data_IF_283770030558
#
_entry.id   IF_283770030558
#
_cell.length_a   1.000
_cell.length_b   1.000
_cell.length_c   1.000
_cell.angle_alpha   90.00
_cell.angle_beta   90.00
_cell.angle_gamma   90.00
#
_symmetry.space_group_name_H-M   'P 1'
#
loop_
_entity.id
_entity.type
_entity.pdbx_description
1 polymer ?
#
# COMPACT_ATOMS: atom_id res chain seq x y z
N UNK A 1 -21.95 -9.90 -18.30
CA UNK A 1 -21.07 -11.28 -18.80
C UNK A 1 -19.70 -11.48 -18.06
N UNK A 2 -19.41 -12.91 -18.08
CA UNK A 2 -17.93 -13.14 -17.02
C UNK A 2 -17.01 -12.86 -18.12
N UNK A 3 -16.08 -11.58 -17.36
CA UNK A 3 -14.93 -11.38 -17.64
C UNK A 3 -14.39 -11.85 -17.88
N UNK A 4 -13.68 -12.44 -19.00
CA UNK A 4 -12.48 -13.54 -20.05
C UNK A 4 -11.43 -13.35 -18.96
N UNK A 5 -11.50 -13.89 -17.70
CA UNK A 5 -9.88 -13.99 -16.72
C UNK A 5 -8.76 -14.94 -17.23
N UNK A 6 -7.67 -14.46 -17.70
CA UNK A 6 -6.20 -14.87 -17.89
C UNK A 6 -5.69 -15.41 -16.87
N UNK A 7 -4.95 -16.61 -16.53
CA UNK A 7 -4.20 -16.76 -15.70
C UNK A 7 -2.73 -16.62 -16.33
N UNK A 8 -2.01 -16.21 -15.90
CA UNK A 8 -0.16 -15.96 -16.41
C UNK A 8 0.73 -16.17 -14.93
N UNK A 9 1.99 -17.08 -15.05
CA UNK A 9 2.74 -17.11 -14.46
C UNK A 9 3.36 -15.67 -14.06
N UNK A 10 3.78 -16.02 -12.83
CA UNK A 10 4.16 -14.83 -11.75
C UNK A 10 5.61 -14.20 -12.56
N UNK A 11 6.74 -15.03 -13.00
CA UNK A 11 7.90 -14.31 -13.70
C UNK A 11 7.92 -14.31 -14.73
N UNK A 12 6.88 -14.62 -16.08
CA UNK A 12 6.97 -13.55 -17.09
C UNK A 12 6.00 -12.15 -16.79
N UNK A 13 5.08 -12.56 -15.84
CA UNK A 13 4.50 -10.61 -15.23
C UNK A 13 5.79 -9.50 -14.96
N UNK A 14 6.36 -10.35 -13.79
CA UNK A 14 7.65 -10.09 -13.34
C UNK A 14 8.33 -9.48 -14.32
N UNK A 15 8.99 -10.28 -15.67
CA UNK A 15 9.67 -9.78 -16.28
C UNK A 15 9.11 -8.50 -17.53
N UNK A 16 7.92 -8.89 -17.64
CA UNK A 16 7.14 -7.73 -18.43
C UNK A 16 7.16 -6.31 -17.91
N UNK A 17 6.89 -6.74 -16.29
CA UNK A 17 7.02 -5.22 -15.67
C UNK A 17 8.49 -4.26 -15.30
N UNK A 18 9.45 -5.63 -15.50
CA UNK A 18 10.69 -5.08 -15.38
C UNK A 18 11.06 -4.00 -16.86
N UNK A 19 10.79 -5.41 -18.29
CA UNK A 19 11.15 -4.30 -18.95
C UNK A 19 10.23 -2.98 -19.58
N UNK A 20 9.06 -2.78 -18.74
CA UNK A 20 7.99 -1.47 -19.00
C UNK A 20 8.75 -0.76 -18.04
N UNK A 21 9.03 -0.61 -17.38
CA UNK A 21 9.72 0.15 -16.38
C UNK A 21 10.95 0.67 -17.15
N UNK A 22 11.79 0.20 -17.46
CA UNK A 22 13.13 0.14 -18.34
C UNK A 22 12.95 1.21 -19.42
N UNK A 23 11.62 0.69 -20.15
CA UNK A 23 11.47 1.47 -21.23
C UNK A 23 10.92 2.96 -20.66
N UNK A 24 10.43 3.41 -19.87
CA UNK A 24 10.28 4.47 -19.17
C UNK A 24 11.39 5.43 -19.18
N UNK A 25 12.78 4.52 -18.57
CA UNK A 25 13.58 5.21 -18.36
C UNK A 25 14.11 5.22 -17.13
N UNK A 26 13.47 4.17 -16.57
CA UNK A 26 13.76 3.35 -15.05
C UNK A 26 15.38 2.81 -14.97
N UNK A 27 16.03 2.83 -14.61
CA UNK A 27 17.20 2.04 -14.59
C UNK A 27 17.42 0.56 -14.11
N UNK A 28 17.85 -0.30 -14.52
CA UNK A 28 17.33 -1.94 -14.35
C UNK A 28 17.35 -2.52 -13.03
N UNK A 29 18.17 -1.87 -12.19
CA UNK A 29 17.90 -2.20 -10.75
C UNK A 29 16.82 -1.73 -9.95
N UNK A 30 16.46 -0.56 -10.22
CA UNK A 30 15.32 0.18 -9.98
C UNK A 30 13.94 -0.51 -10.66
N UNK A 31 13.95 -0.59 -11.46
CA UNK A 31 13.27 -1.47 -12.10
C UNK A 31 12.54 -2.89 -11.78
N UNK A 32 13.79 -3.82 -11.88
CA UNK A 32 13.43 -4.67 -10.56
C UNK A 32 12.72 -4.58 -9.66
N UNK A 33 13.31 -3.43 -8.73
CA UNK A 33 12.39 -3.29 -7.34
C UNK A 33 11.04 -2.94 -7.11
N UNK A 34 10.77 -2.33 -8.47
CA UNK A 34 9.91 -1.95 -8.79
C UNK A 34 8.62 -2.83 -8.68
N UNK A 35 9.00 -4.26 -9.80
CA UNK A 35 8.39 -5.01 -10.34
C UNK A 35 7.86 -6.14 -9.18
N UNK A 36 9.32 -6.12 -8.53
CA UNK A 36 9.49 -6.82 -7.17
C UNK A 36 8.19 -6.75 -6.73
N UNK A 37 8.37 -5.51 -5.90
CA UNK A 37 7.11 -5.18 -4.94
C UNK A 37 5.63 -4.69 -5.78
N UNK A 38 5.48 -4.83 -7.33
CA UNK A 38 3.81 -4.76 -7.61
C UNK A 38 3.74 -6.35 -7.57
N UNK A 39 4.61 -6.88 -8.04
CA UNK A 39 3.68 -8.59 -8.14
C UNK A 39 3.73 -8.93 -6.54
N UNK A 40 4.21 -8.68 -5.77
CA UNK A 40 4.43 -8.97 -4.30
C UNK A 40 3.09 -8.51 -4.22
N UNK A 41 2.16 -7.90 -4.63
CA UNK A 41 1.22 -7.14 -4.28
C UNK A 41 0.29 -8.17 -4.99
N UNK A 42 0.46 -8.76 -6.03
CA UNK A 42 -0.35 -9.89 -7.48
C UNK A 42 -0.28 -10.90 -6.13
N UNK A 43 0.94 -11.36 -5.88
CA UNK A 43 0.89 -13.04 -5.34
C UNK A 43 0.38 -12.83 -3.74
N UNK A 44 -0.28 -11.50 -2.94
CA UNK A 44 -0.64 -12.05 -2.03
C UNK A 44 -2.61 -11.45 -2.39
N UNK A 45 -2.97 -11.79 -3.76
CA UNK A 45 -4.39 -10.79 -3.77
C UNK A 45 -4.15 -9.99 -3.63
N UNK A 46 -3.68 -8.74 -3.70
CA UNK A 46 -3.96 -6.95 -2.79
C UNK A 46 -4.05 -6.85 -4.91
N UNK A 47 -5.39 -7.02 -5.69
CA UNK A 47 -4.69 -6.72 -7.27
C UNK A 47 -4.61 -5.24 -7.10
N UNK A 48 -5.30 -4.73 -5.87
CA UNK A 48 -5.46 -2.78 -6.49
C UNK A 48 -4.09 -2.13 -6.02
N UNK A 49 -3.45 -3.01 -6.18
CA UNK A 49 -1.56 -2.11 -5.81
C UNK A 49 -0.82 -3.04 -6.63
N UNK A 50 -1.28 -4.14 -7.42
CA UNK A 50 0.33 -4.59 -8.32
C UNK A 50 0.05 -3.92 -9.85
N UNK A 51 0.34 -5.11 -10.63
CA UNK A 51 0.29 -4.73 -12.13
C UNK A 51 -1.06 -3.74 -12.27
N UNK A 52 -1.87 -3.94 -11.63
CA UNK A 52 -3.23 -2.89 -12.18
C UNK A 52 -3.04 -1.34 -12.05
N UNK A 53 -1.60 -0.92 -11.49
CA UNK A 53 -0.91 0.09 -11.22
C UNK A 53 -0.04 0.99 -12.28
N UNK A 54 0.30 -0.09 -12.94
CA UNK A 54 1.57 -0.16 -13.52
C UNK A 54 1.53 1.08 -14.33
N UNK A 55 0.55 0.94 -15.34
CA UNK A 55 0.13 2.07 -16.18
C UNK A 55 -0.24 3.38 -15.84
N UNK A 56 -1.38 3.14 -14.88
CA UNK A 56 -1.98 4.61 -14.10
C UNK A 56 -1.19 5.59 -13.56
N UNK A 57 -0.40 4.58 -12.06
CA UNK A 57 0.46 5.12 -11.08
C UNK A 57 2.05 5.50 -11.87
N UNK A 58 2.19 4.69 -12.59
CA UNK A 58 3.73 4.86 -12.43
C UNK A 58 4.47 5.51 -14.21
N UNK A 59 3.69 4.45 -15.24
CA UNK A 59 4.33 5.06 -16.69
C UNK A 59 3.11 6.04 -16.89
N UNK A 60 2.15 6.47 -16.81
CA UNK A 60 1.44 7.70 -17.24
C UNK A 60 2.00 8.83 -16.37
N UNK A 61 2.25 9.10 -15.06
CA UNK A 61 3.03 10.05 -14.26
C UNK A 61 4.48 10.23 -14.40
N UNK A 62 5.18 9.14 -14.96
CA UNK A 62 6.80 9.47 -15.51
C UNK A 62 6.61 10.29 -16.94
N UNK A 63 5.50 10.32 -17.69
CA UNK A 63 5.78 10.98 -18.88
C UNK A 63 4.89 11.89 -18.66
N UNK A 64 3.89 12.44 -17.39
CA UNK A 64 3.63 13.78 -16.89
C UNK A 64 4.56 14.38 -16.22
N UNK A 65 5.89 13.99 -15.72
CA UNK A 65 6.70 14.52 -15.22
C UNK A 65 6.54 14.69 -13.89
N UNK A 66 5.82 13.84 -13.34
CA UNK A 66 5.40 13.80 -11.76
C UNK A 66 5.96 13.22 -11.39
N UNK A 67 6.36 12.02 -11.48
CA UNK A 67 7.84 10.79 -10.91
C UNK A 67 8.94 11.02 -11.70
N UNK A 68 9.52 11.07 -11.70
CA UNK A 68 11.22 10.87 -11.59
C UNK A 68 11.60 9.25 -11.70
N UNK A 69 12.00 8.91 -13.04
CA UNK A 69 11.94 7.39 -13.22
C UNK A 69 13.73 7.00 -12.88
N UNK A 70 14.72 7.78 -12.74
CA UNK A 70 15.52 7.86 -12.31
C UNK A 70 15.81 8.56 -10.95
N UNK A 71 16.09 7.42 -9.71
CA UNK A 71 15.79 7.64 -7.98
C UNK A 71 16.86 8.08 -8.01
N UNK A 72 16.94 9.06 -7.16
CA UNK A 72 18.19 10.15 -6.49
C UNK A 72 17.61 10.11 -4.90
N UNK A 73 18.55 9.23 -4.13
CA UNK A 73 18.32 9.33 -2.26
C UNK A 73 19.27 10.59 -2.00
N UNK A 74 18.67 11.08 -1.07
CA UNK A 74 20.14 11.93 -0.32
C UNK A 74 19.58 11.30 1.23
N UNK A 75 21.03 11.71 2.30
CA UNK A 75 20.51 11.03 3.35
C UNK A 75 20.57 12.79 4.09
N UNK A 76 19.70 13.42 4.07
CA UNK A 76 19.76 14.30 4.91
C UNK A 76 19.91 14.80 6.76
N UNK A 77 19.73 13.99 7.49
CA UNK A 77 20.29 13.31 8.68
C UNK A 77 20.51 12.15 8.99
N UNK A 78 21.39 11.86 10.16
CA UNK A 78 21.85 10.70 10.20
C UNK A 78 22.09 10.66 11.96
N UNK A 79 21.28 9.69 12.50
CA UNK A 79 21.87 9.53 13.60
C UNK A 79 22.26 7.87 14.10
N UNK A 80 22.53 7.46 15.15
CA UNK A 80 22.60 6.00 15.20
C UNK A 80 21.24 4.89 15.38
N UNK A 81 19.81 5.54 15.70
CA UNK A 81 18.88 4.60 15.71
C UNK A 81 17.75 5.51 14.24
N UNK A 82 18.32 6.13 13.98
CA UNK A 82 17.79 7.41 13.48
C UNK A 82 18.33 8.12 11.62
N UNK A 83 17.51 8.11 10.55
CA UNK A 83 17.76 8.62 9.22
C UNK A 83 16.50 9.43 9.14
N UNK A 84 16.58 10.70 8.23
CA UNK A 84 15.75 10.92 7.20
C UNK A 84 16.40 11.31 5.66
N UNK A 85 15.57 10.72 4.93
CA UNK A 85 15.58 10.25 3.59
C UNK A 85 15.16 11.49 2.42
N UNK A 86 15.73 12.28 1.89
CA UNK A 86 15.26 12.77 0.14
C UNK A 86 14.95 11.95 -0.65
N UNK A 87 14.00 11.79 -0.86
CA UNK A 87 13.90 10.58 -2.25
C UNK A 87 13.82 11.45 -3.24
N UNK A 88 13.66 12.94 -3.64
CA UNK A 88 13.72 13.73 -4.97
C UNK A 88 12.74 13.54 -5.93
N UNK A 89 11.38 13.20 -5.61
CA UNK A 89 10.53 12.85 -6.59
C UNK A 89 11.18 11.54 -7.26
N UNK A 90 11.52 10.45 -6.93
CA UNK A 90 11.68 9.18 -8.04
C UNK A 90 10.92 8.08 -7.47
N UNK A 91 11.03 7.43 -7.69
CA UNK A 91 10.55 5.68 -7.57
C UNK A 91 10.57 5.56 -6.12
N UNK A 92 9.15 5.91 -5.33
CA UNK A 92 8.80 5.51 -4.12
C UNK A 92 9.12 4.30 -3.42
N UNK A 93 9.11 2.97 -4.25
CA UNK A 93 9.15 1.41 -4.27
C UNK A 93 10.57 1.63 -3.53
N UNK A 94 11.73 2.06 -4.54
CA UNK A 94 13.24 2.34 -4.61
C UNK A 94 13.51 2.86 -3.00
N UNK A 95 12.99 4.32 -3.18
CA UNK A 95 13.36 4.60 -1.55
C UNK A 95 12.47 4.03 -0.39
N UNK A 96 11.61 3.57 -0.58
CA UNK A 96 10.89 2.84 0.92
C UNK A 96 11.99 1.50 0.78
N UNK A 97 12.29 0.61 -0.08
CA UNK A 97 13.41 -0.42 0.16
C UNK A 97 14.78 -0.23 0.74
N UNK A 98 15.26 0.44 -0.04
CA UNK A 98 16.50 1.62 1.00
C UNK A 98 16.26 1.89 2.54
N UNK A 99 15.31 2.57 2.59
CA UNK A 99 14.76 3.05 4.15
C UNK A 99 14.80 2.56 4.79
N UNK A 100 13.79 1.25 4.39
CA UNK A 100 13.65 -0.38 4.98
C UNK A 100 14.80 -1.18 5.74
N UNK A 101 15.64 -1.54 4.49
CA UNK A 101 17.34 -1.90 4.61
C UNK A 101 18.08 -1.04 5.62
N UNK A 102 17.71 0.26 5.93
CA UNK A 102 18.46 0.55 6.81
C UNK A 102 18.00 1.04 8.34
N UNK A 103 16.74 0.84 8.10
CA UNK A 103 15.83 0.70 9.49
C UNK A 103 16.78 -0.61 10.19
N UNK A 104 16.26 -1.63 9.34
CA UNK A 104 16.92 -2.64 9.63
C UNK A 104 18.48 -2.78 9.82
N UNK A 105 19.13 -2.34 9.18
CA UNK A 105 20.72 -2.11 9.87
C UNK A 105 21.01 -1.50 10.78
N UNK A 106 20.30 -0.17 11.41
CA UNK A 106 20.34 0.20 12.75
C UNK A 106 19.45 -0.46 13.87
N UNK A 107 18.69 -1.05 13.58
CA UNK A 107 17.83 -1.87 14.56
C UNK A 107 18.89 -3.41 15.37
N UNK A 108 19.69 -4.33 14.13
CA UNK A 108 20.57 -5.08 14.34
C UNK A 108 22.05 -4.45 15.04
N UNK A 109 22.28 -3.27 15.00
CA UNK A 109 23.20 -2.71 15.36
C UNK A 109 22.48 -2.47 17.11
N UNK A 110 21.26 -1.68 16.86
CA UNK A 110 21.16 -0.85 18.06
C UNK A 110 20.20 -1.40 19.37
N UNK A 111 19.38 -2.46 18.24
CA UNK A 111 17.76 -2.89 18.98
C UNK A 111 17.12 -2.15 18.06
N UNK A 112 16.76 -1.04 17.83
CA UNK A 112 15.88 -0.47 17.26
C UNK A 112 16.67 0.64 15.84
N UNK A 113 15.58 0.94 14.57
CA UNK A 113 15.97 1.73 13.81
C UNK A 113 14.76 2.34 12.81
N UNK A 114 14.74 3.58 12.78
CA UNK A 114 13.55 4.20 12.05
C UNK A 114 14.10 5.19 11.15
N UNK A 115 14.00 5.09 10.16
CA UNK A 115 13.73 5.90 8.78
C UNK A 115 12.53 6.71 8.58
N UNK A 116 12.88 7.96 8.99
CA UNK A 116 11.34 8.97 8.14
C UNK A 116 12.12 9.04 6.53
N UNK A 117 11.40 9.37 5.42
CA UNK A 117 11.29 10.04 4.34
C UNK A 117 10.37 10.89 3.75
N UNK A 118 10.86 11.87 3.53
CA UNK A 118 10.40 12.62 2.04
C UNK A 118 10.31 13.26 0.59
N UNK A 119 9.38 13.91 -0.02
CA UNK A 119 9.69 13.84 -1.35
C UNK A 119 9.71 12.54 -2.24
N UNK A 120 9.08 11.63 -1.48
CA UNK A 120 8.89 10.49 -2.26
C UNK A 120 7.79 10.08 -3.04
N UNK A 121 7.24 9.23 -3.71
CA UNK A 121 5.87 8.79 -4.30
C UNK A 121 5.50 7.72 -4.00
N UNK A 122 4.30 7.19 -4.22
CA UNK A 122 3.33 6.01 -4.24
C UNK A 122 4.51 4.71 -4.33
N UNK A 123 4.50 4.04 -2.82
CA UNK A 123 5.16 2.95 -2.65
C UNK A 123 4.43 1.70 -2.73
N UNK A 124 3.18 1.52 -3.55
CA UNK A 124 3.28 -0.26 -3.47
C UNK A 124 2.42 -0.40 -2.27
N UNK A 125 2.68 -1.97 -1.85
CA UNK A 125 1.45 -2.13 -0.86
C UNK A 125 2.89 -1.80 0.71
N UNK A 126 2.15 -1.83 1.56
CA UNK A 126 2.93 -1.22 2.83
C UNK A 126 3.80 -2.31 3.46
N UNK A 127 3.08 -3.36 3.26
CA UNK A 127 3.26 -4.81 3.54
C UNK A 127 4.18 -5.54 2.99
N UNK A 128 4.77 -4.69 2.12
CA UNK A 128 6.24 -5.55 1.40
C UNK A 128 7.29 -5.08 2.52
N UNK A 129 7.56 -3.94 2.68
CA UNK A 129 8.41 -3.26 3.42
C UNK A 129 8.62 -3.68 4.91
N UNK A 130 7.23 -4.15 5.37
CA UNK A 130 7.33 -4.36 6.95
C UNK A 130 7.63 -5.62 6.86
N UNK A 131 7.12 -6.85 5.60
CA UNK A 131 7.95 -8.24 5.90
C UNK A 131 9.35 -8.10 5.24
N UNK A 132 9.93 -7.43 5.03
CA UNK A 132 11.93 -7.40 5.11
C UNK A 132 12.16 -7.21 6.45
N UNK A 133 11.97 -6.62 6.96
CA UNK A 133 11.84 -6.84 8.95
C UNK A 133 12.05 -8.17 9.32
N UNK A 134 10.66 -8.88 9.32
CA UNK A 134 10.14 -9.83 9.32
C UNK A 134 11.26 -11.22 9.37
N UNK A 135 11.33 -11.01 7.89
CA UNK A 135 12.46 -11.79 7.05
C UNK A 135 13.73 -12.13 7.79
N UNK A 136 14.18 -10.99 8.69
CA UNK A 136 15.42 -11.00 9.55
C UNK A 136 14.85 -11.08 11.01
N UNK A 137 13.77 -11.69 11.29
CA UNK A 137 13.65 -12.10 12.92
C UNK A 137 13.04 -10.32 13.30
N UNK A 138 12.56 -9.75 12.88
CA UNK A 138 12.53 -8.48 13.41
C UNK A 138 11.32 -7.92 12.97
N UNK A 139 10.71 -7.14 14.03
CA UNK A 139 9.44 -6.36 13.87
C UNK A 139 9.71 -5.44 12.87
N UNK A 140 8.67 -5.07 11.75
CA UNK A 140 8.42 -4.19 11.24
C UNK A 140 7.11 -3.35 10.94
N UNK A 141 7.67 -2.06 11.20
CA UNK A 141 6.37 -1.12 11.23
C UNK A 141 6.77 -0.02 10.12
N UNK A 142 5.57 0.28 9.48
CA UNK A 142 5.28 1.66 8.41
C UNK A 142 3.81 2.38 7.76
N UNK A 143 4.20 3.35 7.34
CA UNK A 143 3.27 3.95 6.51
C UNK A 143 3.45 5.09 5.82
N UNK A 144 2.37 5.26 4.92
CA UNK A 144 2.96 6.80 4.46
C UNK A 144 1.60 7.27 4.38
N UNK A 145 1.53 9.13 4.46
CA UNK A 145 0.51 9.80 4.04
C UNK A 145 0.12 9.94 2.37
N UNK A 146 -0.71 9.88 1.85
CA UNK A 146 -1.05 10.14 0.75
C UNK A 146 -2.11 11.58 0.56
N UNK A 147 -2.61 11.51 -0.62
CA UNK A 147 -3.50 12.76 -1.25
C UNK A 147 -4.76 12.40 -0.55
N UNK A 148 -5.51 13.58 -0.31
CA UNK A 148 -6.43 13.73 1.04
C UNK A 148 -7.83 12.75 0.12
N UNK A 149 -8.51 11.93 1.08
CA UNK A 149 -9.07 11.57 0.30
C UNK A 149 -10.57 10.81 1.68
N UNK A 150 -9.93 10.91 3.54
CA UNK A 150 -10.41 10.59 4.28
C UNK A 150 -11.40 12.07 5.09
N UNK A 151 -12.52 12.22 5.66
CA UNK A 151 -12.59 13.70 6.55
C UNK A 151 -12.48 13.30 7.89
N UNK A 152 -12.17 14.19 8.61
CA UNK A 152 -11.84 13.77 9.78
C UNK A 152 -13.27 14.03 11.02
N UNK A 153 -13.13 13.38 11.90
CA UNK A 153 -14.41 13.42 12.47
C UNK A 153 -15.02 14.65 12.94
N UNK A 154 -16.61 14.39 12.26
CA UNK A 154 -17.29 15.33 12.26
C UNK A 154 -16.86 16.73 11.12
N UNK A 155 -16.14 16.60 10.77
CA UNK A 155 -15.80 16.68 9.39
C UNK A 155 -16.40 16.15 7.85
N UNK A 156 -16.48 17.23 6.97
CA UNK A 156 -17.46 16.64 5.42
C UNK A 156 -15.90 16.89 4.11
N UNK A 157 -14.73 17.26 4.73
CA UNK A 157 -14.17 17.63 3.46
C UNK A 157 -12.69 16.60 3.79
N UNK A 158 -12.10 16.13 2.55
CA UNK A 158 -10.93 15.17 2.30
C UNK A 158 -9.96 16.09 2.83
N UNK A 159 -9.14 15.57 3.95
CA UNK A 159 -8.19 16.17 4.44
C UNK A 159 -7.62 15.22 4.57
N UNK A 160 -6.97 13.91 5.01
CA UNK A 160 -6.60 13.14 5.83
C UNK A 160 -6.45 12.13 4.16
N UNK A 161 -5.17 11.49 3.59
CA UNK A 161 -5.11 10.16 3.25
C UNK A 161 -6.03 9.34 3.54
N UNK A 162 -5.72 7.70 2.43
CA UNK A 162 -5.85 6.69 3.39
C UNK A 162 -5.09 6.04 4.01
N UNK A 163 -3.82 6.66 4.43
CA UNK A 163 -2.66 6.70 5.32
C UNK A 163 -2.61 5.03 6.16
N UNK A 164 -2.30 4.13 5.61
CA UNK A 164 -1.80 3.07 6.23
C UNK A 164 -0.93 2.93 7.07
N UNK A 165 -1.44 2.19 8.09
CA UNK A 165 -0.59 1.47 9.44
C UNK A 165 -0.58 0.45 9.24
N UNK A 166 0.73 -0.31 9.18
CA UNK A 166 0.98 -1.56 8.64
C UNK A 166 2.07 -2.30 9.56
N UNK A 167 1.92 -3.05 10.56
CA UNK A 167 3.39 -4.19 10.77
C UNK A 167 3.50 -5.17 10.70
N UNK A 168 4.43 -5.86 10.84
CA UNK A 168 5.16 -7.32 10.48
C UNK A 168 5.69 -8.02 11.36
N UNK A 169 5.15 -8.96 12.25
CA UNK A 169 5.50 -9.85 13.37
C UNK A 169 6.16 -11.14 12.69
N UNK A 170 6.88 -11.69 12.98
CA UNK A 170 8.03 -12.81 13.20
C UNK A 170 6.78 -13.86 13.78
N UNK A 171 6.68 -14.96 13.26
CA UNK A 171 5.76 -16.11 14.11
C UNK A 171 6.66 -17.34 13.57
N UNK A 172 6.29 -18.51 14.26
CA UNK A 172 6.71 -20.09 13.79
C UNK A 172 5.34 -20.37 12.91
N UNK A 173 5.00 -19.51 12.17
CA UNK A 173 3.68 -20.31 11.11
C UNK A 173 4.51 -20.23 10.09
N UNK A 174 4.12 -20.43 8.63
CA UNK A 174 4.56 -20.45 7.58
C UNK A 174 4.45 -19.11 6.62
N UNK A 175 4.23 -18.19 7.18
CA UNK A 175 3.80 -16.95 7.01
C UNK A 175 3.62 -16.09 8.58
N UNK A 176 3.80 -14.56 8.12
CA UNK A 176 4.62 -13.88 9.36
C UNK A 176 2.98 -13.23 9.65
N UNK A 177 2.70 -12.59 10.78
CA UNK A 177 1.46 -11.97 11.23
C UNK A 177 2.01 -10.59 10.14
N UNK A 178 0.88 -10.00 9.38
CA UNK A 178 0.86 -8.78 9.01
C UNK A 178 -0.45 -8.16 8.72
N UNK A 179 -0.50 -7.04 9.31
CA UNK A 179 -2.05 -6.72 9.04
C UNK A 179 -1.04 -5.14 8.32
N UNK A 180 -1.87 -5.48 6.92
CA UNK A 180 -1.43 -4.27 6.42
C UNK A 180 -2.80 -3.89 6.00
N UNK A 181 -2.95 -2.70 6.21
CA UNK A 181 -4.45 -2.08 6.16
C UNK A 181 -4.56 -0.23 6.49
N UNK A 182 -5.32 0.42 5.33
CA UNK A 182 -6.10 1.78 5.30
C UNK A 182 -6.04 1.72 6.63
N UNK A 183 -6.20 3.37 7.14
CA UNK A 183 -6.97 4.06 7.99
C UNK A 183 -8.58 4.14 7.75
N UNK A 184 -9.03 3.93 6.73
CA UNK A 184 -10.25 4.48 6.04
C UNK A 184 -10.69 2.95 6.36
N UNK A 185 -12.23 2.59 6.64
CA UNK A 185 -12.90 1.33 5.84
C UNK A 185 -12.75 0.84 5.32
N UNK A 186 -12.59 1.85 3.66
CA UNK A 186 -12.81 1.44 2.72
C UNK A 186 -11.88 2.18 2.09
N UNK A 187 -11.66 1.81 0.57
CA UNK A 187 -10.65 2.97 -0.65
C UNK A 187 -11.57 2.65 -1.84
N UNK A 188 -11.57 3.31 -2.41
CA UNK A 188 -12.00 4.10 -3.67
C UNK A 188 -11.64 2.90 -4.67
N UNK A 189 -11.07 2.22 -4.78
CA UNK A 189 -10.98 0.84 -5.98
C UNK A 189 -11.70 -0.19 -5.11
N UNK A 190 -12.41 -0.40 -4.20
CA UNK A 190 -13.37 -1.22 -3.40
C UNK A 190 -14.96 -0.66 -4.07
N UNK A 191 -14.79 0.60 -3.86
CA UNK A 191 -16.37 1.43 -4.73
C UNK A 191 -16.64 1.18 -6.26
N UNK A 192 -15.37 1.50 -7.01
CA UNK A 192 -15.41 1.26 -8.26
C UNK A 192 -15.42 -0.68 -8.49
N UNK A 193 -15.12 -1.67 -7.82
CA UNK A 193 -15.85 -3.00 -7.82
C UNK A 193 -17.16 -3.11 -7.29
N UNK A 194 -18.00 -2.31 -6.36
CA UNK A 194 -19.43 -2.67 -6.33
C UNK A 194 -19.99 -1.62 -7.05
N UNK A 195 -20.01 -0.47 -7.91
CA UNK A 195 -20.64 -0.16 -8.94
C UNK A 195 -19.89 -1.41 -10.39
N UNK A 196 -19.18 -1.99 -10.49
CA UNK A 196 -19.18 -2.65 -11.61
C UNK A 196 -20.29 -4.37 -11.26
N UNK A 197 -20.20 -4.39 -9.92
CA UNK A 197 -21.19 -5.50 -9.83
C UNK A 197 -22.36 -4.64 -9.40
N UNK A 198 -22.95 -3.52 -9.58
CA UNK A 198 -24.30 -3.15 -9.48
C UNK A 198 -24.44 -3.17 -7.78
N UNK A 199 -23.85 -3.31 -7.27
CA UNK A 199 -23.99 -3.32 -5.39
C UNK A 199 -24.09 -2.44 -4.34
N UNK A 200 -25.01 -1.68 -4.08
CA UNK A 200 -25.22 -1.03 -3.01
C UNK A 200 -23.73 -0.79 -2.18
N UNK A 201 -22.98 0.39 -1.86
CA UNK A 201 -22.36 0.43 -0.66
C UNK A 201 -22.79 0.29 0.38
N UNK A 202 -22.07 -0.80 1.65
CA UNK A 202 -22.62 -0.58 2.96
C UNK A 202 -23.20 0.77 3.22
N UNK A 203 -23.35 1.08 4.50
CA UNK A 203 -23.49 2.88 5.16
C UNK A 203 -22.23 2.86 5.81
N UNK A 204 -22.25 4.47 5.94
CA UNK A 204 -21.00 4.72 6.70
C UNK A 204 -19.86 4.71 5.81
N UNK A 205 -19.40 3.93 4.86
CA UNK A 205 -18.31 3.97 3.65
C UNK A 205 -17.87 5.32 3.44
N UNK A 206 -18.45 5.78 2.89
CA UNK A 206 -18.28 7.63 2.04
C UNK A 206 -19.63 8.79 2.89
N UNK A 207 -19.36 9.50 2.83
CA UNK A 207 -20.40 10.92 3.25
C UNK A 207 -20.08 11.76 2.15
N UNK A 208 -21.25 12.95 2.13
CA UNK A 208 -21.66 14.04 1.33
C UNK A 208 -20.97 15.21 2.06
N UNK A 209 -21.09 15.98 1.25
CA UNK A 209 -20.96 17.53 1.95
C UNK A 209 -21.91 18.12 3.21
N UNK A 210 -22.97 17.07 3.36
CA UNK A 210 -23.73 17.66 4.43
C UNK A 210 -23.28 16.26 5.38
N UNK A 211 -22.49 15.25 5.36
CA UNK A 211 -22.28 14.39 6.39
C UNK A 211 -23.07 13.15 6.39
N UNK A 212 -24.24 12.91 5.32
CA UNK A 212 -25.09 11.82 5.45
C UNK A 212 -24.01 10.72 4.23
N UNK A 213 -24.45 9.34 4.90
CA UNK A 213 -24.12 8.73 4.28
C UNK A 213 -24.29 8.50 2.57
N UNK A 214 -23.39 7.36 1.54
CA UNK A 214 -23.68 7.73 0.37
C UNK A 214 -23.74 6.12 0.14
N UNK A 215 -24.72 5.78 -0.31
CA UNK A 215 -24.74 4.60 -0.78
C UNK A 215 -25.11 3.81 -2.14
N UNK A 216 -25.24 4.65 -3.56
CA UNK A 216 -25.27 4.56 -4.62
C UNK A 216 -23.60 4.69 -5.26
N UNK A 217 -22.87 3.42 -5.61
CA UNK A 217 -21.75 3.53 -6.30
C UNK A 217 -21.33 4.47 -7.04
N UNK A 218 -22.13 4.59 -8.32
CA UNK A 218 -22.12 5.60 -8.92
C UNK A 218 -21.93 6.82 -8.81
N UNK A 219 -23.16 7.74 -8.35
CA UNK A 219 -23.19 8.94 -7.80
C UNK A 219 -21.75 9.48 -6.91
N UNK A 220 -21.63 8.27 -5.59
CA UNK A 220 -20.15 8.12 -4.69
C UNK A 220 -18.75 8.34 -5.79
N UNK A 221 -18.46 7.64 -6.87
CA UNK A 221 -17.55 7.75 -7.50
C UNK A 221 -17.40 9.42 -8.41
N UNK A 222 -18.27 9.73 -9.23
CA UNK A 222 -18.41 11.28 -9.31
C UNK A 222 -18.21 11.88 -8.34
N UNK A 223 -19.25 12.30 -7.18
CA UNK A 223 -18.75 13.20 -6.00
C UNK A 223 -16.91 12.83 -5.58
N UNK A 224 -16.99 11.98 -5.30
CA UNK A 224 -15.20 11.85 -4.80
C UNK A 224 -14.26 12.44 -5.81
N UNK A 225 -14.73 12.53 -7.28
CA UNK A 225 -14.32 13.07 -8.58
C UNK A 225 -14.22 14.66 -8.24
N UNK A 226 -15.62 15.17 -7.97
CA UNK A 226 -15.60 16.20 -7.29
C UNK A 226 -14.80 16.70 -6.17
N UNK A 227 -14.98 16.31 -5.59
CA UNK A 227 -14.40 16.68 -4.12
C UNK A 227 -15.58 16.71 -2.72
N UNK A 228 -16.87 16.51 -3.28
CA UNK A 228 -17.93 16.35 -2.96
C UNK A 228 -18.20 15.48 -1.90
N UNK A 229 -17.50 14.95 -1.94
CA UNK A 229 -17.71 13.04 -0.90
C UNK A 229 -16.64 12.99 -0.49
N UNK A 230 -16.31 12.47 1.13
CA UNK A 230 -15.00 11.95 1.73
C UNK A 230 -15.59 10.33 2.37
N UNK A 231 -14.35 9.48 2.11
CA UNK A 231 -14.54 7.98 3.11
C UNK A 231 -14.15 8.74 4.29
N UNK A 232 -14.74 7.61 4.99
CA UNK A 232 -14.85 7.52 6.45
C UNK A 232 -13.45 6.93 6.99
N UNK A 233 -13.18 7.21 8.02
CA UNK A 233 -12.33 6.77 8.93
C UNK A 233 -12.54 5.56 9.71
N UNK A 234 -11.49 4.49 9.91
CA UNK A 234 -12.21 3.10 10.55
C UNK A 234 -12.81 3.43 12.06
N UNK A 235 -13.86 3.05 12.14
CA UNK A 235 -14.71 3.17 13.15
C UNK A 235 -16.26 3.85 12.24
N UNK A 236 -15.93 4.45 11.10
CA UNK A 236 -17.14 5.04 10.66
C UNK A 236 -17.70 6.39 11.03
N UNK A 237 -18.68 6.68 10.92
CA UNK A 237 -18.96 8.38 11.09
C UNK A 237 -19.16 8.39 12.28
N UNK A 238 -18.93 9.58 12.88
CA UNK A 238 -18.70 9.79 14.25
C UNK A 238 -18.04 9.10 15.24
N UNK A 239 -18.68 9.64 16.61
CA UNK A 239 -18.40 8.63 17.90
C UNK A 239 -18.77 7.12 18.10
N UNK A 240 -20.20 7.11 17.79
CA UNK A 240 -21.12 6.04 18.08
C UNK A 240 -20.43 5.06 17.78
N UNK A 241 -19.63 4.61 16.45
CA UNK A 241 -19.07 3.27 16.11
C UNK A 241 -17.72 3.50 16.06
N UNK A 242 -17.17 4.72 16.82
CA UNK A 242 -15.66 5.10 17.36
C UNK A 242 -14.87 5.72 15.95
N UNK A 243 -15.79 6.28 15.30
CA UNK A 243 -14.93 6.40 14.02
C UNK A 243 -13.46 7.83 14.36
N UNK A 244 -13.29 8.44 15.38
CA UNK A 244 -12.23 9.33 16.11
C UNK A 244 -10.96 8.04 15.99
N UNK A 245 -11.14 7.21 16.35
CA UNK A 245 -9.90 6.16 16.01
C UNK A 245 -9.45 5.91 15.15
N UNK A 246 -10.06 5.86 14.13
CA UNK A 246 -9.22 5.69 12.86
C UNK A 246 -8.80 6.56 12.44
N UNK A 247 -10.01 7.95 12.58
CA UNK A 247 -9.13 9.41 12.62
C UNK A 247 -7.66 9.25 13.41
N UNK A 248 -7.58 9.41 14.76
CA UNK A 248 -6.15 9.11 15.09
C UNK A 248 -5.63 8.38 14.39
N UNK A 249 -5.14 7.20 14.41
CA UNK A 249 -4.62 6.48 13.65
C UNK A 249 -3.90 6.91 12.23
N UNK A 250 -5.05 7.52 11.21
CA UNK A 250 -4.15 8.28 10.28
C UNK A 250 -3.91 9.37 10.92
N UNK A 251 -4.57 10.14 11.49
CA UNK A 251 -3.35 11.69 12.16
C UNK A 251 -1.90 11.00 12.35
N UNK A 252 -1.93 9.76 13.05
CA UNK A 252 -0.41 9.29 13.76
C UNK A 252 0.21 9.05 12.27
N UNK A 253 -0.42 8.24 11.20
CA UNK A 253 0.47 8.16 9.89
C UNK A 253 0.80 9.46 9.39
N UNK A 254 0.05 10.48 9.19
CA UNK A 254 0.15 11.38 8.53
C UNK A 254 1.52 12.58 9.34
N UNK A 255 1.55 12.15 10.93
CA UNK A 255 2.62 13.40 11.54
C UNK A 255 3.69 12.40 10.90
N UNK A 256 4.10 10.99 11.50
CA UNK A 256 5.13 10.37 11.24
C UNK A 256 5.36 10.74 9.46
N UNK A 257 4.66 10.80 9.12
CA UNK A 257 4.83 10.73 7.24
C UNK A 257 5.17 11.97 7.35
N UNK A 258 5.29 13.00 7.63
CA UNK A 258 5.20 14.66 7.46
C UNK A 258 5.56 15.44 8.03
N UNK A 259 5.93 15.32 9.63
CA UNK A 259 6.35 16.07 10.66
C UNK A 259 7.77 15.78 11.01
N UNK A 260 8.31 14.33 10.77
CA UNK A 260 9.97 14.01 10.97
C UNK A 260 10.76 14.58 9.75
N UNK A 261 10.51 14.66 9.20
CA UNK A 261 11.14 15.27 7.97
C UNK A 261 10.60 16.46 7.41
N UNK A 262 10.20 17.22 7.95
CA UNK A 262 9.13 18.79 7.89
C UNK A 262 9.09 18.58 5.99
N UNK A 263 8.20 17.73 5.25
CA UNK A 263 7.65 17.31 4.25
C UNK A 263 6.22 17.82 4.08
N UNK A 264 5.43 17.27 3.03
CA UNK A 264 4.08 17.80 2.82
C UNK A 264 3.23 17.14 3.37
N UNK A 265 2.12 17.55 3.67
CA UNK A 265 0.86 17.03 4.70
C UNK A 265 -0.52 17.36 4.20
N UNK A 266 -1.21 16.76 4.26
CA UNK A 266 -2.70 17.12 3.75
C UNK A 266 -2.51 17.67 2.68
N UNK A 267 -3.51 18.52 2.25
CA UNK A 267 -3.77 19.33 0.77
C UNK A 267 -2.45 19.47 0.09
N UNK A 268 -1.23 19.85 0.68
CA UNK A 268 -0.16 19.99 -0.03
C UNK A 268 -0.06 18.81 -1.00
N UNK A 269 -0.82 17.59 -0.82
CA UNK A 269 -0.28 16.28 -1.61
C UNK A 269 -1.15 16.18 -2.56
N UNK A 270 -2.26 17.01 -3.05
CA UNK A 270 -3.13 17.04 -3.89
C UNK A 270 -2.53 17.04 -5.17
N UNK A 271 -1.23 17.15 -5.54
CA UNK A 271 -0.24 16.85 -6.89
C UNK A 271 -1.04 18.55 -7.67
N UNK A 272 -1.69 19.39 -6.84
CA UNK A 272 -1.80 20.40 -7.64
C UNK A 272 -1.38 21.76 -7.20
N UNK A 273 -0.54 22.15 -7.90
CA UNK A 273 0.01 24.21 -7.39
C UNK A 273 0.02 24.84 -8.35
N UNK A 274 -0.84 25.84 -8.21
CA UNK A 274 -1.47 27.01 -8.84
C UNK A 274 -1.86 27.03 -9.81
N UNK A 275 -2.66 25.86 -10.25
CA UNK A 275 -3.82 25.21 -10.99
C UNK A 275 -2.91 23.87 -12.39
N UNK A 276 -1.39 23.74 -12.06
CA UNK A 276 -0.62 22.93 -12.84
C UNK A 276 -0.02 21.42 -11.71
N UNK A 277 0.14 20.31 -12.43
CA UNK A 277 0.21 19.28 -12.00
C UNK A 277 1.42 19.53 -11.34
N UNK A 278 1.90 18.88 -10.03
CA UNK A 278 3.03 18.71 -9.55
C UNK A 278 3.51 17.74 -8.79
N UNK A 279 4.80 16.95 -8.89
CA UNK A 279 4.80 15.67 -8.19
C UNK A 279 3.83 15.44 -6.55
N UNK A 280 3.81 14.24 -6.13
CA UNK A 280 3.16 14.10 -5.49
C UNK A 280 4.17 13.58 -4.57
N UNK A 281 4.44 15.29 -3.38
CA UNK A 281 5.71 14.83 -2.57
C UNK A 281 5.20 13.95 -1.21
N UNK A 282 4.44 12.43 -1.30
CA UNK A 282 4.80 11.90 -0.26
C UNK A 282 5.92 11.42 0.67
N UNK A 283 5.30 11.35 1.73
CA UNK A 283 6.43 10.73 3.01
C UNK A 283 6.13 9.83 3.81
N UNK A 284 6.82 9.18 4.28
CA UNK A 284 6.94 7.43 4.62
C UNK A 284 7.62 7.60 5.93
N UNK A 285 7.19 6.89 6.44
CA UNK A 285 7.94 6.09 8.04
C UNK A 285 8.48 4.74 8.00
N UNK A 286 9.53 4.15 8.39
CA UNK A 286 9.85 3.10 8.41
C UNK A 286 10.55 2.60 9.92
N UNK A 287 9.93 1.69 10.75
CA UNK A 287 10.91 1.36 11.91
C UNK A 287 11.03 -0.45 11.88
N UNK A 288 12.04 -0.85 12.55
CA UNK A 288 12.48 -2.43 12.49
C UNK A 288 12.62 -2.20 14.08
N UNK A 289 12.74 -3.40 14.37
CA UNK A 289 12.78 -3.29 15.83
C UNK A 289 13.11 -5.04 16.20
N UNK A 290 14.28 -5.32 16.76
CA UNK A 290 15.37 -6.40 16.72
C UNK A 290 14.58 -7.50 17.82
N UNK A 291 13.99 -8.37 17.60
CA UNK A 291 13.53 -9.25 18.70
C UNK A 291 14.39 -9.78 20.03
N UNK A 292 15.43 -10.10 19.11
CA UNK A 292 17.05 -10.84 20.36
C UNK A 292 17.03 -9.76 21.15
N UNK A 293 16.98 -7.96 20.97
CA UNK A 293 17.33 -7.26 21.56
C UNK A 293 16.39 -7.02 23.17
N UNK A 294 15.47 -8.35 23.05
CA UNK A 294 14.32 -8.33 24.03
C UNK A 294 14.40 -9.72 24.95
N UNK A 295 14.12 -10.59 24.14
CA UNK A 295 13.82 -12.25 23.90
C UNK A 295 14.61 -13.22 23.08
N UNK A 296 15.09 -14.13 23.38
CA UNK A 296 15.39 -15.42 22.30
C UNK A 296 14.30 -15.34 20.79
N UNK A 297 14.64 -15.42 19.93
CA UNK A 297 14.22 -14.96 18.75
C UNK A 297 13.01 -16.45 18.32
N UNK A 298 13.50 -17.63 19.03
CA UNK A 298 12.36 -18.79 18.50
C UNK A 298 11.18 -18.69 19.83
N UNK A 299 11.43 -18.30 20.96
CA UNK A 299 10.83 -18.01 21.86
C UNK A 299 9.56 -17.13 21.94
N UNK A 300 10.27 -15.89 20.93
CA UNK A 300 8.74 -14.82 20.14
C UNK A 300 8.22 -15.23 19.71
N UNK A 301 8.98 -16.37 18.61
CA UNK A 301 8.13 -16.31 17.39
C UNK A 301 7.05 -17.61 17.88
N UNK A 302 7.40 -18.61 18.60
CA UNK A 302 6.37 -19.42 19.14
C UNK A 302 4.93 -18.72 19.72
N UNK A 303 5.64 -17.72 21.13
CA UNK A 303 4.36 -17.24 21.95
C UNK A 303 3.82 -15.97 20.62
N UNK A 304 4.45 -15.77 19.69
CA UNK A 304 3.58 -14.91 18.37
C UNK A 304 2.58 -16.06 17.72
N UNK A 305 2.86 -16.97 17.42
CA UNK A 305 2.26 -18.01 16.97
C UNK A 305 1.04 -18.96 17.58
N UNK A 306 1.17 -18.65 18.69
CA UNK A 306 0.59 -19.47 19.72
C UNK A 306 -0.85 -18.30 20.02
N UNK A 307 -0.49 -17.29 20.25
CA UNK A 307 -1.55 -16.25 20.11
C UNK A 307 -2.46 -16.62 18.95
N UNK A 308 -1.53 -16.36 17.96
CA UNK A 308 -2.73 -16.47 16.52
C UNK A 308 -3.59 -17.48 16.17
N UNK A 309 -2.71 -19.04 17.05
CA UNK A 309 -3.77 -20.32 17.13
C UNK A 309 -4.64 -19.96 17.71
N UNK A 310 -4.19 -19.39 18.86
CA UNK A 310 -5.57 -18.89 20.19
C UNK A 310 -6.92 -18.56 19.65
N UNK A 311 -6.50 -17.49 18.65
CA UNK A 311 -7.55 -16.66 18.10
C UNK A 311 -8.15 -16.91 17.13
N UNK A 312 -7.90 -17.59 16.17
CA UNK A 312 -8.06 -18.69 15.39
C UNK A 312 -9.14 -19.85 15.76
N UNK A 313 -8.87 -20.51 16.62
CA UNK A 313 -9.46 -21.17 18.43
C UNK A 313 -10.75 -21.10 18.59
N UNK A 314 -11.07 -19.53 18.99
CA UNK A 314 -11.89 -19.12 19.54
C UNK A 314 -13.08 -19.29 18.72
N UNK A 315 -14.35 -19.33 19.21
CA UNK A 315 -15.96 -19.69 19.37
C UNK A 315 -15.69 -18.54 18.38
N UNK A 316 -17.19 -19.55 16.97
CA UNK A 316 -16.83 -18.96 15.74
C UNK A 316 -18.55 -18.01 15.69
N UNK A 317 -18.82 -17.06 15.00
CA UNK A 317 -20.04 -16.34 15.11
C UNK A 317 -20.76 -17.48 14.32
N UNK A 318 -22.18 -17.59 14.37
CA UNK A 318 -23.09 -18.97 13.56
C UNK A 318 -22.79 -17.59 12.45
N UNK A 319 -22.48 -18.74 11.25
CA UNK A 319 -22.53 -19.15 9.88
C UNK A 319 -21.11 -18.79 9.37
N UNK A 320 -20.12 -18.61 10.26
CA UNK A 320 -19.05 -18.21 9.84
C UNK A 320 -18.39 -19.87 10.69
N UNK A 321 -17.40 -20.65 9.40
CA UNK A 321 -16.74 -21.83 9.56
C UNK A 321 -14.98 -21.67 10.01
N UNK A 322 -15.03 -20.30 9.85
CA UNK A 322 -13.22 -19.84 10.60
C UNK A 322 -13.38 -18.56 11.04
N UNK A 323 -11.98 -18.18 11.80
CA UNK A 323 -11.28 -17.24 11.81
C UNK A 323 -10.00 -17.06 11.52
N UNK A 324 -9.86 -15.80 10.68
CA UNK A 324 -8.36 -15.19 10.03
C UNK A 324 -7.59 -14.74 11.08
N UNK A 325 -6.30 -14.98 11.21
CA UNK A 325 -5.32 -13.41 11.66
C UNK A 325 -4.72 -13.00 10.25
N UNK A 326 -4.50 -11.72 10.64
CA UNK A 326 -3.68 -10.61 9.50
C UNK A 326 -2.38 -11.33 8.84
N UNK A 327 -2.73 -11.23 7.32
CA UNK A 327 -1.32 -11.68 6.91
C UNK A 327 -2.03 -13.71 6.37
N UNK A 328 -2.83 -14.28 6.54
CA UNK A 328 -3.46 -15.36 6.26
C UNK A 328 -3.77 -15.72 5.23
N UNK A 329 -4.99 -14.30 4.53
CA UNK A 329 -5.52 -14.53 3.31
C UNK A 329 -4.36 -14.42 2.36
N UNK A 330 -3.39 -13.18 2.82
CA UNK A 330 -2.59 -13.33 1.93
C UNK A 330 -1.84 -14.19 1.34
N UNK A 331 -1.17 -14.93 1.94
CA UNK A 331 -0.90 -16.39 2.21
C UNK A 331 -1.56 -17.39 1.32
N UNK A 332 -2.68 -18.01 1.52
CA UNK A 332 -3.67 -18.55 1.00
C UNK A 332 -4.18 -18.07 -0.57
N UNK A 333 -3.62 -16.11 -0.65
CA UNK A 333 -4.16 -16.06 -2.23
C UNK A 333 -2.78 -16.57 -2.79
N UNK A 334 -1.68 -16.42 -2.25
CA UNK A 334 -0.70 -16.75 -2.63
C UNK A 334 -0.03 -18.36 -2.82
N UNK A 335 -0.41 -19.07 -2.43
CA UNK A 335 -1.09 -20.59 -2.15
C UNK A 335 -1.17 -20.97 -4.00
N UNK A 336 -2.69 -20.17 -3.89
CA UNK A 336 -3.50 -20.54 -5.43
C UNK A 336 -2.90 -19.71 -6.16
N UNK A 337 -1.86 -18.74 -5.83
CA UNK A 337 -1.44 -17.77 -7.63
C UNK A 337 0.05 -18.27 -7.66
N UNK A 338 0.56 -19.21 -6.72
CA UNK A 338 2.02 -19.88 -6.93
C UNK A 338 1.29 -21.11 -7.81
N UNK A 339 0.63 -21.97 -7.95
CA UNK A 339 -0.13 -23.05 -8.80
C UNK A 339 -0.77 -22.14 -9.95
N UNK A 340 -1.24 -21.18 -9.82
CA UNK A 340 -2.32 -20.51 -11.16
C UNK A 340 -1.93 -19.88 -12.14
N UNK A 341 -1.15 -18.91 -11.49
CA UNK A 341 -0.39 -17.54 -11.98
C UNK A 341 -1.28 -17.08 -11.20
N UNK A 342 -1.06 -15.29 -11.75
CA UNK A 342 -1.67 -14.21 -11.40
C UNK A 342 -3.10 -14.00 -12.04
N UNK A 343 -4.42 -13.87 -11.86
CA UNK A 343 -5.36 -13.34 -12.74
C UNK A 343 -5.62 -12.20 -13.42
N UNK A 344 -5.74 -11.75 -14.98
CA UNK A 344 -5.76 -10.96 -15.37
C UNK A 344 -7.19 -10.74 -15.91
N UNK A 345 -7.68 -9.85 -15.75
CA UNK A 345 -9.37 -9.28 -16.46
C UNK A 345 -8.61 -8.70 -17.51
N UNK A 346 -9.96 -8.35 -18.22
CA UNK A 346 -10.23 -7.95 -19.49
C UNK A 346 -9.58 -6.49 -19.60
N UNK A 347 -9.86 -5.56 -18.63
CA UNK A 347 -9.59 -4.44 -18.61
C UNK A 347 -8.28 -4.29 -18.40
N UNK A 348 -7.28 -4.99 -17.49
CA UNK A 348 -6.30 -5.30 -17.53
C UNK A 348 -5.12 -5.44 -18.38
N UNK A 349 -6.00 -6.67 -19.27
CA UNK A 349 -5.43 -7.14 -20.80
C UNK A 349 -5.53 -6.25 -21.53
N UNK A 350 -6.43 -5.12 -21.85
CA UNK A 350 -6.00 -3.85 -22.56
C UNK A 350 -5.01 -2.96 -22.00
N UNK A 351 -4.87 -2.69 -20.87
CA UNK A 351 -3.83 -1.61 -20.32
C UNK A 351 -2.47 -2.81 -20.81
N UNK A 352 -2.16 -4.22 -20.55
CA UNK A 352 -0.98 -4.83 -21.09
C UNK A 352 -0.74 -4.17 -22.50
N UNK A 353 -1.71 -4.64 -23.59
CA UNK A 353 -1.57 -4.64 -25.09
C UNK A 353 -1.20 -2.95 -25.55
N UNK A 354 -1.72 -2.21 -24.68
CA UNK A 354 -1.38 -0.68 -24.92
C UNK A 354 0.18 -0.67 -24.24
N UNK A 355 0.57 -0.86 -23.31
CA UNK A 355 2.24 -1.17 -22.85
C UNK A 355 3.06 -1.32 -23.97
N UNK A 356 2.49 -2.97 -24.63
CA UNK A 356 3.46 -3.80 -25.35
C UNK A 356 3.71 -2.99 -26.78
N UNK A 357 2.64 -2.29 -27.25
CA UNK A 357 2.45 -1.43 -28.58
C UNK A 357 3.03 -0.19 -27.89
N UNK A 358 2.70 0.72 -27.23
CA UNK A 358 3.68 2.29 -26.98
C UNK A 358 5.16 1.81 -26.52
N UNK A 359 5.82 0.65 -26.26
CA UNK A 359 7.43 0.57 -25.85
C UNK A 359 8.07 -0.28 -26.73
N UNK A 360 6.98 -0.90 -27.81
CA UNK A 360 7.54 -1.57 -29.24
C UNK A 360 8.16 -3.00 -28.38
N UNK A 361 7.41 -3.63 -26.60
CA UNK A 361 7.89 -4.75 -26.09
C UNK A 361 7.76 -6.35 -27.13
N UNK A 362 8.88 -7.10 -27.01
CA UNK A 362 9.36 -8.54 -27.94
C UNK A 362 9.08 -9.17 -27.05
N UNK A 363 9.04 -10.26 -27.29
CA UNK A 363 8.76 -11.79 -26.54
C UNK A 363 7.69 -11.52 -25.15
N UNK A 364 6.80 -11.26 -25.74
CA UNK A 364 5.45 -11.34 -25.16
C UNK A 364 4.35 -11.50 -25.70
N UNK A 365 4.28 -12.95 -25.96
CA UNK A 365 2.76 -13.42 -26.81
C UNK A 365 1.69 -13.96 -25.06
N UNK A 366 0.98 -13.14 -25.10
CA UNK A 366 0.33 -13.39 -23.74
C UNK A 366 -1.07 -14.03 -24.39
N UNK A 367 -1.76 -14.99 -24.03
CA UNK A 367 -3.05 -15.34 -24.29
C UNK A 367 -4.31 -14.83 -24.39
N UNK A 368 -4.26 -13.77 -24.74
CA UNK A 368 -5.14 -12.63 -25.00
C UNK A 368 -5.20 -11.71 -26.20
#
# INVERSE_FOLDING_TARGET
MSDKTVWIDVETLERFMVDVFKAAGVPEEDAKVCAEVLIESDKRGIDSHGINRLKTIYIDRIKDGILNPVTNIEIVREGPTTAVVDGHNGMGMVVAKKSMEMAIEKARKYGMGMVAVRNSTHYGIAGYYATMATKEGMIGITGTNARPSIAPTFGVENMLGTNPLTFGIPTDEEFPFVLDCATSITQRGKIEVYAKLGKPLPPGWVIDENGNTMTDPDETLEALTKGKAALTPLGGIGEETAGYKGYGYATVVEILSAALQSGSYLKMLTGIENGKKVPYRLGHFFIAINVSAFVELDEFKKTAGNILRELRNSKKAPGHDRIYTAGEKEYLAWLERKEKGIPINEELQKEIKTLIREFDLKGYDFPF
#
